data_IF_545170002596
#
_entry.id   IF_545170002596
#
_cell.length_a   1.000
_cell.length_b   1.000
_cell.length_c   1.000
_cell.angle_alpha   90.00
_cell.angle_beta   90.00
_cell.angle_gamma   90.00
#
_symmetry.space_group_name_H-M   'P 1'
#
loop_
_entity.id
_entity.type
_entity.pdbx_description
1 polymer ?
#
# COMPACT_ATOMS: atom_id res chain seq x y z
N UNK A 1 -26.33 -1.51 -4.53
CA UNK A 1 -25.10 -1.05 -3.45
C UNK A 1 -24.43 -1.57 -2.40
N UNK A 2 -23.73 -3.04 -2.60
CA UNK A 2 -23.53 -3.22 -1.48
C UNK A 2 -22.21 -2.79 -0.55
N UNK A 3 -22.60 -2.80 0.44
CA UNK A 3 -21.29 -2.32 1.70
C UNK A 3 -21.03 -3.64 2.45
N UNK A 4 -19.51 -4.48 1.98
CA UNK A 4 -19.29 -4.94 3.00
C UNK A 4 -18.47 -4.95 4.23
N UNK A 5 -19.16 -4.52 5.60
CA UNK A 5 -18.38 -4.87 6.58
C UNK A 5 -17.51 -5.19 7.18
N UNK A 6 -16.15 -5.07 6.99
CA UNK A 6 -15.23 -6.02 7.39
C UNK A 6 -14.70 -5.39 9.18
N UNK A 7 -15.78 -6.01 9.55
CA UNK A 7 -15.38 -6.43 11.09
C UNK A 7 -15.44 -8.17 11.43
N UNK A 8 -13.46 -8.79 11.60
CA UNK A 8 -13.25 -9.59 12.05
C UNK A 8 -11.67 -9.83 11.64
N UNK A 9 -10.65 -9.53 13.03
CA UNK A 9 -10.02 -10.45 12.83
C UNK A 9 -9.77 -11.52 12.55
N UNK A 10 -8.81 -12.41 12.30
CA UNK A 10 -8.52 -13.92 11.83
C UNK A 10 -8.29 -14.10 9.98
N UNK A 11 -7.86 -14.84 9.64
CA UNK A 11 -7.55 -14.98 7.90
C UNK A 11 -8.91 -15.95 7.93
N UNK A 12 -9.25 -16.53 6.46
CA UNK A 12 -8.98 -16.11 5.39
C UNK A 12 -9.65 -15.15 4.90
N UNK A 13 -10.51 -14.25 5.24
CA UNK A 13 -11.33 -13.15 4.56
C UNK A 13 -10.66 -12.32 3.22
N UNK A 14 -9.62 -11.91 3.36
CA UNK A 14 -8.38 -11.42 2.86
C UNK A 14 -8.09 -11.86 1.54
N UNK A 15 -8.31 -13.36 1.26
CA UNK A 15 -8.49 -14.07 0.12
C UNK A 15 -9.85 -13.98 -1.02
N UNK A 16 -10.73 -14.00 -0.21
CA UNK A 16 -12.02 -13.70 -1.01
C UNK A 16 -12.36 -12.12 -1.26
N UNK A 17 -11.60 -11.60 -0.76
CA UNK A 17 -11.83 -10.14 -1.52
C UNK A 17 -11.32 -9.54 -2.75
N UNK A 18 -10.01 -10.87 -2.83
CA UNK A 18 -9.07 -10.22 -4.03
C UNK A 18 -9.97 -10.57 -5.55
N UNK A 19 -10.87 -9.47 -5.77
CA UNK A 19 -11.10 -9.64 -7.48
C UNK A 19 -10.51 -8.68 -7.92
N UNK A 20 -10.35 -8.84 -9.27
CA UNK A 20 -9.88 -7.70 -10.79
C UNK A 20 -10.69 -6.49 -10.74
N UNK A 21 -11.50 -6.18 -9.89
CA UNK A 21 -12.13 -4.99 -9.98
C UNK A 21 -12.36 -3.86 -8.60
N UNK A 22 -11.63 -4.62 -7.79
CA UNK A 22 -11.76 -4.14 -6.26
C UNK A 22 -9.90 -3.21 -5.97
N UNK A 23 -9.95 -2.65 -5.59
CA UNK A 23 -8.27 -2.21 -4.78
C UNK A 23 -8.59 -3.00 -3.52
N UNK A 24 -7.52 -3.41 -2.95
CA UNK A 24 -7.36 -4.29 -1.56
C UNK A 24 -6.81 -3.14 -0.64
N UNK A 25 -7.65 -2.25 -0.08
CA UNK A 25 -6.93 -1.19 0.85
C UNK A 25 -6.67 -2.00 2.34
N UNK A 26 -5.39 -1.71 3.06
CA UNK A 26 -5.16 -2.59 4.52
C UNK A 26 -3.98 -1.56 4.87
N UNK A 27 -3.89 -1.44 6.58
CA UNK A 27 -2.88 -0.65 7.48
C UNK A 27 -1.98 -1.87 7.61
N UNK A 28 -1.04 -1.14 8.17
CA UNK A 28 0.14 -1.97 9.05
C UNK A 28 0.42 -3.57 8.44
N UNK A 29 0.85 -3.73 6.94
CA UNK A 29 0.85 -5.25 6.66
C UNK A 29 1.86 -5.76 7.26
N UNK A 30 1.80 -7.22 8.13
CA UNK A 30 1.91 -7.88 8.84
C UNK A 30 3.13 -8.73 8.39
N UNK A 31 4.32 -8.92 7.92
CA UNK A 31 5.32 -10.26 7.94
C UNK A 31 5.24 -11.28 6.76
N UNK A 32 4.32 -10.79 6.04
CA UNK A 32 3.38 -11.69 4.78
C UNK A 32 3.80 -10.96 3.87
N UNK A 33 5.49 -10.29 3.02
CA UNK A 33 5.36 -9.38 1.33
C UNK A 33 5.74 -10.35 0.62
N UNK A 34 5.70 -11.90 1.08
CA UNK A 34 4.81 -12.76 -0.16
C UNK A 34 3.47 -12.87 -0.92
N UNK A 35 2.60 -12.18 -0.01
CA UNK A 35 1.14 -12.05 -0.31
C UNK A 35 1.20 -10.96 -0.82
N UNK A 36 2.02 -9.58 -1.12
CA UNK A 36 2.33 -8.62 -2.26
C UNK A 36 2.65 -9.21 -3.63
N UNK A 37 3.36 -10.38 -3.23
CA UNK A 37 3.79 -10.68 -4.57
C UNK A 37 2.48 -11.57 -5.50
N UNK A 38 1.42 -12.36 -4.34
CA UNK A 38 0.52 -13.13 -4.82
C UNK A 38 -0.18 -12.04 -5.53
N UNK A 39 -1.05 -10.63 -4.58
CA UNK A 39 -1.67 -9.89 -5.41
C UNK A 39 -1.45 -9.32 -7.15
N UNK A 40 -0.18 -8.94 -6.93
CA UNK A 40 0.46 -8.89 -8.12
C UNK A 40 0.54 -9.83 -9.18
N UNK A 41 1.02 -11.14 -8.69
CA UNK A 41 0.42 -12.19 -9.88
C UNK A 41 -0.84 -12.40 -10.35
N UNK A 42 -1.84 -12.15 -9.30
CA UNK A 42 -2.98 -12.44 -9.45
C UNK A 42 -3.89 -11.33 -10.12
N UNK A 43 -3.19 -10.19 -10.58
CA UNK A 43 -3.61 -8.97 -11.23
C UNK A 43 -4.19 -8.35 -10.13
N UNK A 44 -4.54 -8.56 -8.85
CA UNK A 44 -5.29 -7.65 -7.85
C UNK A 44 -4.63 -6.58 -7.28
N UNK A 45 -5.48 -5.17 -7.66
CA UNK A 45 -4.84 -4.30 -7.74
C UNK A 45 -4.91 -3.96 -5.67
N UNK A 46 -3.69 -3.54 -5.28
CA UNK A 46 -3.52 -3.26 -3.89
C UNK A 46 -2.96 -1.76 -4.02
N UNK A 47 -3.68 -1.17 -2.27
CA UNK A 47 -2.79 -0.08 -1.62
C UNK A 47 -2.91 -0.50 -0.28
N UNK A 48 -1.50 -0.37 0.32
CA UNK A 48 -1.09 -1.18 1.45
C UNK A 48 -0.26 0.20 1.94
N UNK A 49 -0.40 0.14 3.28
CA UNK A 49 0.21 0.96 4.40
C UNK A 49 1.44 -0.25 4.80
N UNK A 50 2.84 0.24 4.61
CA UNK A 50 3.88 -0.81 5.24
C UNK A 50 4.36 0.17 6.64
N UNK A 51 4.53 -0.37 7.45
CA UNK A 51 5.46 -0.35 8.88
C UNK A 51 6.83 -0.07 8.63
N UNK A 52 7.14 0.99 9.64
CA UNK A 52 8.33 1.76 9.37
C UNK A 52 9.75 1.04 9.12
N UNK A 53 9.75 -0.06 9.94
CA UNK A 53 10.55 -0.75 10.00
C UNK A 53 10.76 -1.94 8.63
N UNK A 54 10.40 -1.78 7.44
CA UNK A 54 9.99 -2.66 5.93
C UNK A 54 11.37 -2.00 5.48
N UNK A 55 12.70 -3.36 5.13
CA UNK A 55 13.49 -2.40 4.47
C UNK A 55 13.25 -2.50 2.83
N UNK A 56 13.57 -1.74 2.12
CA UNK A 56 13.63 -1.66 0.60
C UNK A 56 14.80 -1.85 -0.08
N UNK A 57 14.67 -3.05 -0.78
CA UNK A 57 16.31 -3.58 -1.26
C UNK A 57 16.01 -2.48 -2.78
N UNK A 58 17.08 -2.49 -3.35
CA UNK A 58 17.59 -1.90 -4.71
C UNK A 58 16.22 -0.97 -5.09
N UNK A 59 16.37 0.13 -4.19
CA UNK A 59 15.08 0.98 -4.68
C UNK A 59 15.27 1.98 -5.89
N UNK A 60 14.70 2.30 -6.61
CA UNK A 60 14.39 2.46 -8.18
C UNK A 60 13.59 3.76 -7.71
N UNK A 61 13.89 5.05 -7.98
CA UNK A 61 13.30 6.22 -8.48
C UNK A 61 12.23 6.31 -9.63
N UNK A 62 10.92 6.50 -8.93
CA UNK A 62 10.02 6.57 -10.27
C UNK A 62 10.38 8.30 -10.58
N UNK A 63 11.04 8.84 -11.79
CA UNK A 63 11.15 10.12 -12.39
C UNK A 63 9.53 10.40 -13.19
N UNK A 64 8.46 10.92 -11.97
CA UNK A 64 7.72 11.87 -12.15
C UNK A 64 7.69 13.25 -12.06
N UNK A 65 7.28 14.46 -12.73
CA UNK A 65 7.37 15.56 -11.91
C UNK A 65 6.16 15.60 -10.74
N UNK A 66 6.97 16.15 -9.45
CA UNK A 66 6.71 16.61 -8.79
C UNK A 66 6.06 17.74 -8.44
N UNK A 67 4.86 17.60 -8.29
CA UNK A 67 4.48 18.90 -8.07
C UNK A 67 4.86 20.03 -7.05
N UNK A 68 4.87 20.84 -7.42
CA UNK A 68 5.79 21.59 -6.53
C UNK A 68 5.39 21.83 -4.99
N UNK A 69 3.78 21.87 -4.63
CA UNK A 69 3.16 21.66 -3.08
C UNK A 69 2.91 20.41 -3.14
N UNK A 70 3.47 19.23 -3.32
CA UNK A 70 2.90 17.95 -3.59
C UNK A 70 3.53 17.31 -2.12
N UNK A 71 2.79 17.12 -1.42
CA UNK A 71 3.08 16.12 0.16
C UNK A 71 3.95 14.62 -0.47
N UNK A 72 4.13 14.53 -1.31
CA UNK A 72 5.07 13.15 -1.96
C UNK A 72 6.48 13.48 -1.32
N UNK A 73 7.54 12.58 -0.77
CA UNK A 73 8.61 12.88 -0.36
C UNK A 73 8.92 11.41 -1.25
N UNK A 74 8.72 10.59 -1.59
CA UNK A 74 9.54 9.84 -2.17
C UNK A 74 8.44 8.91 -3.29
N UNK A 75 8.64 8.73 -4.63
CA UNK A 75 7.60 7.24 -5.51
C UNK A 75 9.09 6.68 -6.14
N UNK A 76 9.10 5.69 -5.78
CA UNK A 76 9.93 4.53 -6.15
C UNK A 76 9.55 3.14 -6.57
N UNK A 77 10.49 1.76 -7.27
CA UNK A 77 9.74 0.79 -6.96
C UNK A 77 11.16 -0.28 -6.31
N UNK A 78 11.03 -1.21 -5.81
CA UNK A 78 11.81 -2.07 -5.16
C UNK A 78 11.26 -2.93 -4.67
N UNK A 79 12.51 -3.74 -4.27
CA UNK A 79 11.92 -5.69 -3.44
C UNK A 79 11.58 -4.85 -2.00
N UNK A 80 10.51 -5.66 -0.91
CA UNK A 80 9.91 -5.47 -0.16
C UNK A 80 11.11 -6.51 0.87
N UNK A 81 11.50 -6.07 2.05
CA UNK A 81 12.36 -7.28 2.93
C UNK A 81 13.90 -7.55 2.91
N UNK A 82 14.16 -8.06 3.48
CA UNK A 82 15.75 -8.20 3.90
C UNK A 82 16.31 -9.31 2.59
N UNK A 83 17.56 -9.71 2.38
CA UNK A 83 17.92 -10.91 1.50
C UNK A 83 17.53 -11.93 1.75
N UNK A 84 17.25 -12.47 3.18
CA UNK A 84 17.04 -13.40 3.50
C UNK A 84 15.37 -13.50 3.46
N UNK A 85 14.55 -12.44 3.36
CA UNK A 85 13.31 -12.82 3.39
C UNK A 85 12.92 -11.57 2.68
N UNK A 86 12.61 -11.58 1.31
CA UNK A 86 12.29 -10.15 0.12
C UNK A 86 11.12 -11.23 -0.32
N UNK A 87 10.17 -9.88 -1.19
CA UNK A 87 9.41 -10.03 -2.36
C UNK A 87 10.14 -10.36 -3.43
N UNK A 88 9.43 -11.60 -3.95
CA UNK A 88 10.38 -11.93 -5.43
C UNK A 88 10.07 -10.33 -6.80
N UNK A 89 9.05 -9.93 -6.45
CA UNK A 89 8.37 -9.10 -7.54
C UNK A 89 9.46 -7.28 -6.53
N UNK A 90 9.77 -6.72 -7.76
CA UNK A 90 9.37 -5.25 -7.87
C UNK A 90 7.67 -4.79 -7.15
N UNK A 91 7.92 -3.85 -6.10
CA UNK A 91 6.50 -3.19 -5.53
C UNK A 91 6.96 -1.40 -5.66
N UNK A 92 5.70 -0.84 -6.36
CA UNK A 92 6.04 0.25 -6.22
C UNK A 92 5.56 0.75 -4.76
N UNK A 93 6.44 1.59 -4.24
CA UNK A 93 6.68 2.40 -2.85
C UNK A 93 6.37 3.92 -2.67
N UNK A 94 5.30 4.23 -2.64
CA UNK A 94 4.82 5.93 -2.00
C UNK A 94 5.21 6.27 -0.63
N UNK A 95 6.46 7.49 -0.30
CA UNK A 95 6.42 7.75 0.62
C UNK A 95 5.46 9.24 0.81
N UNK A 96 4.56 9.70 1.82
CA UNK A 96 3.87 11.44 1.57
C UNK A 96 4.08 11.26 3.46
N UNK A 97 3.90 12.73 3.52
CA UNK A 97 3.51 13.03 4.52
C UNK A 97 2.27 12.93 4.98
N UNK A 98 1.99 12.92 6.46
CA UNK A 98 0.68 13.51 6.42
C UNK A 98 0.00 14.38 7.46
N UNK A 99 -0.80 15.03 7.37
CA UNK A 99 -1.34 16.26 8.15
C UNK A 99 -0.77 16.73 9.48
N UNK A 100 0.09 15.54 10.05
CA UNK A 100 0.69 15.94 11.47
C UNK A 100 2.14 15.64 11.05
N UNK A 101 2.20 15.71 9.45
CA UNK A 101 3.77 15.85 9.40
C UNK A 101 4.72 14.53 9.67
N UNK A 102 4.05 13.11 9.98
CA UNK A 102 4.80 11.83 10.18
C UNK A 102 4.46 11.31 8.82
N UNK A 103 5.76 10.66 8.38
CA UNK A 103 5.85 10.00 7.28
C UNK A 103 4.77 8.44 7.45
N UNK A 104 4.56 8.81 6.20
CA UNK A 104 3.49 7.37 5.60
C UNK A 104 4.17 6.39 4.39
N UNK A 105 4.01 5.64 4.43
CA UNK A 105 5.37 4.40 3.62
C UNK A 105 3.63 3.67 3.10
N UNK A 106 3.56 3.61 1.35
CA UNK A 106 2.23 2.81 0.84
C UNK A 106 3.12 2.20 -0.39
N UNK A 107 2.87 0.41 -0.25
CA UNK A 107 3.50 -0.10 -1.46
C UNK A 107 1.78 -0.66 -2.18
N UNK A 108 2.09 -0.33 -3.54
CA UNK A 108 0.88 -0.54 -4.48
C UNK A 108 1.74 -1.48 -6.18
N UNK A 109 0.44 -2.02 -5.98
CA UNK A 109 1.09 -2.04 -8.01
C UNK A 109 0.73 -0.75 -8.99
N UNK A 110 -0.18 0.10 -8.60
CA UNK A 110 -0.99 1.20 -9.39
C UNK A 110 0.15 2.19 -10.15
N UNK A 111 0.68 1.83 -10.97
CA UNK A 111 1.46 2.46 -11.48
C UNK A 111 1.51 3.57 -12.41
N UNK A 112 -0.53 3.69 -12.83
CA UNK A 112 -0.72 4.60 -13.48
C UNK A 112 -0.95 6.06 -12.44
N UNK A 113 -1.70 5.77 -11.08
CA UNK A 113 -2.24 6.18 -10.05
C UNK A 113 -1.39 7.25 -9.79
N UNK A 114 -1.59 8.83 -9.48
CA UNK A 114 -0.49 9.75 -8.58
C UNK A 114 -0.43 9.72 -6.67
N UNK A 115 0.27 9.93 -6.66
CA UNK A 115 0.69 9.92 -5.02
C UNK A 115 -0.52 10.74 -4.50
N UNK A 116 -0.81 11.51 -4.76
CA UNK A 116 -1.67 12.17 -3.80
C UNK A 116 -3.02 11.16 -4.14
N UNK A 117 -3.40 10.77 -5.45
CA UNK A 117 -4.50 9.95 -5.38
C UNK A 117 -4.53 8.47 -4.20
N UNK A 118 -2.61 8.27 -3.86
CA UNK A 118 -2.68 6.94 -3.03
C UNK A 118 -2.88 7.07 -1.62
N UNK A 119 -2.11 8.41 -1.71
CA UNK A 119 -2.19 9.21 -0.34
C UNK A 119 -3.96 9.08 0.21
N UNK A 120 -4.84 10.11 -0.36
CA UNK A 120 -5.93 10.00 0.03
C UNK A 120 -6.78 8.59 0.11
N UNK A 121 -6.55 7.56 -1.17
CA UNK A 121 -6.68 5.67 -0.63
C UNK A 121 -6.44 5.56 0.85
N UNK A 122 -5.34 6.10 1.35
CA UNK A 122 -4.54 5.32 2.07
C UNK A 122 -5.47 6.16 3.60
N UNK A 123 -5.66 7.16 3.18
CA UNK A 123 -6.35 8.17 4.60
C UNK A 123 -7.82 7.90 4.59
N UNK A 124 -8.51 7.57 3.21
CA UNK A 124 -9.88 7.03 3.67
C UNK A 124 -10.08 5.85 4.32
N UNK A 125 -9.27 4.87 4.66
CA UNK A 125 -9.44 3.49 5.84
C UNK A 125 -9.32 4.09 7.04
N UNK A 126 -8.36 4.67 7.24
CA UNK A 126 -7.68 5.32 8.26
C UNK A 126 -9.31 5.70 9.25
N UNK A 127 -9.58 6.82 8.59
CA UNK A 127 -11.12 7.35 8.71
C UNK A 127 -11.98 6.32 9.28
N UNK A 128 -12.28 5.56 8.55
CA UNK A 128 -13.02 4.48 8.63
C UNK A 128 -13.34 3.80 10.03
N UNK A 129 -11.90 3.33 10.45
CA UNK A 129 -11.65 2.91 11.74
C UNK A 129 -12.06 3.62 12.99
N UNK A 130 -12.39 5.31 13.09
CA UNK A 130 -12.74 5.92 14.07
C UNK A 130 -14.13 5.74 14.29
N UNK A 131 -15.14 5.80 13.04
CA UNK A 131 -16.77 5.47 13.48
C UNK A 131 -17.01 4.25 13.82
N UNK A 132 -16.43 3.65 15.13
CA UNK A 132 -16.98 2.59 15.94
C UNK A 132 -17.41 2.95 17.08
N UNK A 133 -18.52 3.24 17.54
CA UNK A 133 -20.01 3.68 18.77
C UNK A 133 -19.73 2.52 19.55
#
# INVERSE_FOLDING_TARGET
>A
MVETLGSKHNGPVSEALAQPGYIVVMDRAYGKLERLDYFKIQGQSFVIRLRDNVHLEKPHALSRLQKADSSAIRDITCQLGTPQCRSKQHHRVVMFRDFEGREIRVVTDLMQVTVEQIAHTAKTKDSIEILSP
#
